data_IF_395408105132
#
_entry.id   IF_395408105132
#
_cell.length_a   1.000
_cell.length_b   1.000
_cell.length_c   1.000
_cell.angle_alpha   90.00
_cell.angle_beta   90.00
_cell.angle_gamma   90.00
#
_symmetry.space_group_name_H-M   'P 1'
#
loop_
_entity.id
_entity.type
_entity.pdbx_description
1 polymer ?
#
# COMPACT_ATOMS: atom_id res chain seq x y z
N UNK A 1 23.11 -0.82 -16.06
CA UNK A 1 22.80 -1.07 -16.96
C UNK A 1 21.69 -0.38 -17.16
N UNK A 2 20.59 -0.33 -18.11
CA UNK A 2 20.00 0.07 -18.34
C UNK A 2 18.85 -0.79 -18.92
N UNK A 3 17.25 -0.67 -17.86
CA UNK A 3 16.01 -1.94 -18.06
C UNK A 3 15.43 -1.66 -19.30
N UNK A 4 15.21 -2.46 -20.00
CA UNK A 4 13.86 -2.14 -20.88
C UNK A 4 12.57 -2.52 -20.50
N UNK A 5 11.94 -2.02 -20.38
CA UNK A 5 10.44 -2.07 -20.21
C UNK A 5 9.74 -2.95 -20.99
N UNK A 6 8.84 -3.71 -20.98
CA UNK A 6 7.82 -4.19 -21.81
C UNK A 6 5.92 -4.07 -21.48
N UNK A 7 5.82 -3.23 -21.95
CA UNK A 7 4.35 -2.81 -21.65
C UNK A 7 3.46 -4.51 -21.67
N UNK A 8 2.87 -4.74 -21.04
CA UNK A 8 2.16 -6.14 -21.19
C UNK A 8 0.57 -5.79 -21.09
N UNK A 9 -0.46 -6.52 -22.19
CA UNK A 9 -1.44 -6.11 -22.35
C UNK A 9 -2.45 -6.57 -20.95
N UNK A 10 -2.39 -6.94 -20.06
CA UNK A 10 -3.05 -7.56 -18.99
C UNK A 10 -2.85 -6.11 -18.03
N UNK A 11 -1.51 -5.51 -17.88
CA UNK A 11 -0.97 -3.93 -17.74
C UNK A 11 -2.19 -3.36 -18.28
N UNK A 12 -2.23 -3.35 -19.18
CA UNK A 12 -2.90 -1.98 -19.58
C UNK A 12 -4.45 -2.24 -19.50
N UNK A 13 -4.91 -3.28 -19.77
CA UNK A 13 -6.24 -3.51 -19.10
C UNK A 13 -6.18 -3.20 -17.79
N UNK A 14 -5.75 -3.00 -16.96
CA UNK A 14 -5.85 -2.64 -15.35
C UNK A 14 -6.10 -1.53 -15.61
N UNK A 15 -5.17 -0.53 -16.34
CA UNK A 15 -4.84 0.96 -16.08
C UNK A 15 -6.22 1.34 -17.01
N UNK A 16 -6.57 0.88 -18.12
CA UNK A 16 -7.74 1.06 -18.85
C UNK A 16 -9.29 0.85 -17.71
N UNK A 17 -9.74 0.10 -17.13
CA UNK A 17 -10.14 -0.21 -16.67
C UNK A 17 -10.84 0.76 -15.17
N UNK A 18 -9.27 1.89 -14.61
CA UNK A 18 -9.31 2.55 -13.99
C UNK A 18 -10.24 3.99 -14.85
N UNK A 19 -9.50 3.89 -16.09
CA UNK A 19 -9.37 5.40 -16.77
C UNK A 19 -10.64 5.35 -16.74
N UNK A 20 -11.28 4.21 -17.60
CA UNK A 20 -12.87 4.10 -18.30
C UNK A 20 -13.88 5.00 -17.42
N UNK A 21 -13.65 4.38 -15.89
CA UNK A 21 -14.52 4.80 -15.09
C UNK A 21 -15.01 6.26 -14.98
N UNK A 22 -13.71 6.93 -16.06
CA UNK A 22 -14.02 8.37 -15.58
C UNK A 22 -14.62 9.24 -17.17
N UNK A 23 -15.14 8.42 -18.00
CA UNK A 23 -15.34 8.50 -19.48
C UNK A 23 -16.33 9.92 -19.43
N UNK A 24 -16.23 10.79 -20.79
CA UNK A 24 -16.87 11.87 -20.27
C UNK A 24 -16.44 12.97 -19.56
N UNK A 25 -15.46 12.96 -17.91
CA UNK A 25 -14.62 13.95 -17.64
C UNK A 25 -14.04 15.03 -18.93
N UNK A 26 -14.43 16.11 -18.56
CA UNK A 26 -13.76 16.84 -19.65
C UNK A 26 -12.12 17.28 -18.47
N UNK A 27 -10.91 17.36 -19.88
CA UNK A 27 -10.28 17.64 -19.47
C UNK A 27 -10.08 18.88 -19.37
N UNK A 28 -9.42 19.52 -18.30
CA UNK A 28 -9.40 20.93 -18.03
C UNK A 28 -7.90 21.58 -17.80
N UNK A 29 -6.38 20.66 -18.46
CA UNK A 29 -5.66 21.28 -18.22
C UNK A 29 -4.98 22.05 -19.24
N UNK A 30 -5.94 22.75 -20.54
CA UNK A 30 -5.91 23.25 -21.41
C UNK A 30 -6.68 24.72 -21.24
N UNK A 31 -7.76 24.95 -20.04
CA UNK A 31 -8.64 26.44 -20.08
C UNK A 31 -7.85 26.75 -19.05
N UNK A 32 -6.97 27.62 -19.23
CA UNK A 32 -6.03 28.97 -18.93
C UNK A 32 -6.29 30.29 -19.78
N UNK A 33 -7.40 30.95 -19.13
CA UNK A 33 -7.62 32.98 -19.19
C UNK A 33 -8.67 32.71 -17.74
N UNK A 34 -8.29 33.81 -17.06
CA UNK A 34 -8.09 35.47 -17.35
C UNK A 34 -6.97 35.94 -16.48
N UNK A 35 -5.81 36.93 -17.43
CA UNK A 35 -5.34 38.05 -16.39
C UNK A 35 -6.15 39.30 -16.79
N UNK A 36 -6.74 40.12 -15.87
CA UNK A 36 -6.75 41.65 -16.13
C UNK A 36 -5.97 42.37 -14.76
N UNK A 37 -5.08 42.63 -14.41
CA UNK A 37 -4.95 43.44 -13.05
C UNK A 37 -4.82 44.48 -13.41
N UNK A 38 -6.55 44.87 -12.52
CA UNK A 38 -6.57 46.20 -12.61
C UNK A 38 -6.30 46.72 -11.36
N UNK A 39 -5.83 47.84 -11.15
CA UNK A 39 -5.19 48.65 -9.75
C UNK A 39 -6.07 48.19 -8.05
N UNK A 40 -6.03 47.25 -8.07
CA UNK A 40 -6.47 46.98 -6.42
C UNK A 40 -5.08 46.06 -5.92
N UNK A 41 -4.78 45.71 -4.19
CA UNK A 41 -4.26 44.79 -3.95
C UNK A 41 -4.73 43.79 -3.78
N UNK A 42 -4.67 42.32 -4.81
CA UNK A 42 -5.02 41.57 -4.87
C UNK A 42 -5.06 40.71 -2.93
N UNK A 43 -5.91 40.52 -2.66
CA UNK A 43 -6.05 39.34 -1.71
C UNK A 43 -5.55 38.35 -1.57
N UNK A 44 -4.42 37.92 -1.41
CA UNK A 44 -3.31 36.35 -1.52
C UNK A 44 -3.98 35.16 -1.51
N UNK A 45 -5.15 35.26 -2.54
CA UNK A 45 -6.10 33.92 -2.94
C UNK A 45 -4.84 33.14 -3.57
N UNK A 46 -3.95 32.59 -2.97
CA UNK A 46 -3.31 30.85 -2.99
C UNK A 46 -3.09 30.45 -4.48
N UNK A 47 -2.36 30.96 -5.36
CA UNK A 47 -1.48 30.59 -6.47
C UNK A 47 -1.17 29.11 -6.34
N UNK A 48 -1.89 28.60 -6.28
CA UNK A 48 -1.53 26.83 -6.45
C UNK A 48 -2.80 26.34 -7.30
N UNK A 49 -1.65 25.16 -7.77
CA UNK A 49 -2.56 24.34 -8.55
C UNK A 49 -3.19 22.73 -7.72
N UNK A 50 -4.55 22.86 -8.48
CA UNK A 50 -5.57 21.60 -7.51
C UNK A 50 -5.90 20.97 -9.17
N UNK A 51 -5.86 19.58 -8.61
CA UNK A 51 -7.14 18.41 -9.39
C UNK A 51 -8.15 19.14 -9.32
N UNK A 52 -8.77 19.15 -10.69
CA UNK A 52 -10.02 19.62 -10.90
C UNK A 52 -10.99 18.86 -10.40
N UNK A 53 -11.92 19.27 -9.97
CA UNK A 53 -13.25 18.27 -9.14
C UNK A 53 -14.05 17.34 -10.19
N UNK A 54 -14.42 16.43 -9.97
CA UNK A 54 -15.17 15.63 -10.85
C UNK A 54 -16.62 16.18 -11.45
N UNK A 55 -16.75 16.34 -12.80
CA UNK A 55 -17.86 16.45 -12.95
C UNK A 55 -19.08 16.02 -13.11
N UNK A 56 -18.75 14.83 -13.88
CA UNK A 56 -19.29 13.55 -14.01
C UNK A 56 -20.47 13.12 -12.58
N UNK A 57 -21.88 13.12 -12.79
CA UNK A 57 -22.61 13.06 -12.11
C UNK A 57 -22.81 11.63 -11.04
N UNK A 58 -23.47 11.45 -10.35
CA UNK A 58 -23.28 9.81 -9.49
C UNK A 58 -23.46 8.45 -10.35
N UNK A 59 -25.03 9.13 -11.37
CA UNK A 59 -24.65 8.34 -12.46
C UNK A 59 -24.16 7.78 -13.37
N UNK A 60 -24.16 8.78 -13.87
CA UNK A 60 -22.93 8.27 -15.28
C UNK A 60 -21.61 7.94 -14.41
N UNK A 61 -21.22 8.58 -13.65
CA UNK A 61 -20.26 7.73 -12.53
C UNK A 61 -20.23 5.92 -12.63
N UNK A 62 -21.76 5.53 -12.37
CA UNK A 62 -21.84 4.39 -12.14
C UNK A 62 -22.16 3.58 -13.06
N UNK A 63 -22.61 4.18 -14.03
CA UNK A 63 -22.96 3.53 -15.61
C UNK A 63 -21.48 3.11 -16.42
N UNK A 64 -20.58 4.32 -16.51
CA UNK A 64 -19.10 3.86 -16.75
C UNK A 64 -18.64 3.22 -15.90
N UNK A 65 -18.89 2.49 -14.69
CA UNK A 65 -18.17 1.52 -13.74
C UNK A 65 -18.80 0.18 -14.33
N UNK A 66 -20.38 0.33 -14.44
CA UNK A 66 -21.09 -0.96 -15.11
C UNK A 66 -20.49 -1.44 -16.50
N UNK A 67 -20.05 -0.47 -17.08
CA UNK A 67 -19.74 -0.83 -18.38
C UNK A 67 -18.05 -1.71 -18.22
N UNK A 68 -17.30 -1.09 -17.28
CA UNK A 68 -16.03 -1.70 -17.04
C UNK A 68 -16.15 -2.77 -16.52
N UNK A 69 -17.05 -2.81 -15.26
CA UNK A 69 -17.49 -4.54 -14.57
C UNK A 69 -17.81 -5.43 -16.02
N UNK A 70 -18.77 -5.14 -16.98
CA UNK A 70 -19.28 -6.10 -17.98
C UNK A 70 -18.13 -6.64 -18.70
N UNK A 71 -17.39 -5.36 -19.08
CA UNK A 71 -16.21 -5.97 -19.93
C UNK A 71 -15.09 -6.69 -19.23
N UNK A 72 -14.83 -6.63 -17.99
CA UNK A 72 -14.21 -7.28 -17.31
C UNK A 72 -14.73 -8.93 -16.71
N UNK A 73 -16.14 -8.99 -16.65
CA UNK A 73 -17.17 -10.16 -16.07
C UNK A 73 -17.20 -9.92 -14.25
N UNK A 74 -17.27 -8.90 -13.95
CA UNK A 74 -17.71 -8.80 -12.79
C UNK A 74 -18.91 -8.14 -12.59
N UNK A 75 -19.08 -8.88 -11.12
CA UNK A 75 -20.21 -8.35 -10.52
C UNK A 75 -20.77 -6.77 -10.36
N UNK A 76 -21.46 -6.25 -11.30
CA UNK A 76 -22.02 -4.93 -11.10
C UNK A 76 -22.37 -4.26 -9.63
N UNK A 77 -22.09 -3.32 -9.51
CA UNK A 77 -22.04 -2.72 -8.28
C UNK A 77 -23.45 -2.19 -8.27
N UNK A 78 -24.11 -2.23 -6.98
CA UNK A 78 -25.23 -1.60 -6.87
C UNK A 78 -25.41 -0.36 -6.61
N UNK A 79 -24.27 0.02 -5.76
CA UNK A 79 -24.15 1.43 -5.52
C UNK A 79 -22.25 2.34 -5.23
N UNK A 80 -21.97 3.06 -5.42
CA UNK A 80 -20.61 3.66 -5.40
C UNK A 80 -20.76 3.89 -3.75
N UNK A 81 -19.48 2.66 -3.62
CA UNK A 81 -19.32 2.67 -1.78
C UNK A 81 -18.02 3.82 -1.23
N UNK A 82 -18.96 4.14 -0.32
CA UNK A 82 -18.11 5.64 -0.20
C UNK A 82 -16.92 4.91 1.08
N UNK A 83 -15.73 5.85 1.11
CA UNK A 83 -14.74 5.70 2.48
C UNK A 83 -13.89 6.50 2.83
N UNK A 84 -13.11 6.63 3.24
CA UNK A 84 -12.53 8.00 3.78
C UNK A 84 -13.14 9.51 3.57
N UNK A 85 -14.43 9.57 3.68
CA UNK A 85 -15.14 10.70 3.39
C UNK A 85 -14.83 11.22 1.72
N UNK A 86 -14.69 9.86 0.81
CA UNK A 86 -14.17 10.07 -0.23
C UNK A 86 -15.66 9.09 -1.34
N UNK A 87 -16.51 10.49 -2.11
CA UNK A 87 -17.34 9.46 -3.11
C UNK A 87 -16.87 8.05 -3.58
N UNK A 88 -15.50 8.33 -4.51
CA UNK A 88 -15.05 7.36 -5.34
C UNK A 88 -13.94 6.93 -4.89
N UNK A 89 -14.43 5.22 -4.65
CA UNK A 89 -13.35 4.00 -4.19
C UNK A 89 -13.62 3.33 -4.85
N UNK A 90 -12.01 3.06 -5.78
CA UNK A 90 -12.11 2.01 -6.85
C UNK A 90 -11.58 0.76 -6.48
N UNK A 91 -11.37 -0.53 -6.79
CA UNK A 91 -10.64 -1.85 -6.21
C UNK A 91 -10.12 -2.15 -7.44
N UNK A 92 -9.09 -2.15 -7.36
CA UNK A 92 -8.01 -2.84 -8.54
C UNK A 92 -7.30 -4.27 -7.68
N UNK A 93 -7.83 -5.15 -8.66
CA UNK A 93 -7.71 -6.96 -7.64
C UNK A 93 -6.20 -7.48 -8.82
N UNK A 94 -5.00 -6.91 -8.11
CA UNK A 94 -4.22 -7.25 -9.08
C UNK A 94 -2.97 -8.69 -7.96
N UNK A 95 -2.62 -9.66 -8.23
CA UNK A 95 -1.50 -10.51 -7.99
C UNK A 95 -0.37 -10.21 -7.95
N UNK A 96 -0.17 -10.68 -6.81
CA UNK A 96 1.86 -10.40 -6.80
C UNK A 96 2.17 -10.68 -7.63
N UNK A 97 3.47 -10.14 -7.89
CA UNK A 97 4.31 -10.24 -9.58
C UNK A 97 4.00 -9.93 -10.46
N UNK A 98 2.70 -9.54 -10.55
CA UNK A 98 2.14 -8.75 -12.13
C UNK A 98 2.56 -7.65 -12.34
N UNK A 99 3.14 -6.76 -11.66
CA UNK A 99 3.43 -5.11 -11.84
C UNK A 99 2.74 -4.51 -11.49
N UNK A 100 1.88 -4.87 -10.50
CA UNK A 100 1.17 -3.53 -9.67
C UNK A 100 1.60 -2.13 -9.70
N UNK A 101 2.90 -1.72 -9.39
CA UNK A 101 3.80 -0.68 -9.31
C UNK A 101 3.44 0.32 -10.50
N UNK A 102 4.31 -0.68 -11.34
CA UNK A 102 3.69 -0.14 -12.84
C UNK A 102 2.89 0.21 -13.69
N UNK A 103 1.71 -0.93 -12.83
CA UNK A 103 0.02 -0.24 -13.63
C UNK A 103 -0.36 1.26 -12.67
N UNK A 104 -0.07 1.12 -11.36
CA UNK A 104 -0.47 2.56 -11.07
C UNK A 104 0.35 3.50 -11.33
N UNK A 105 1.60 3.53 -11.20
CA UNK A 105 2.54 4.63 -12.49
C UNK A 105 1.49 5.52 -13.84
N UNK A 106 1.30 3.92 -14.60
CA UNK A 106 0.92 4.11 -15.96
C UNK A 106 -0.54 4.98 -15.38
N UNK A 107 -1.30 4.55 -14.38
CA UNK A 107 -2.57 5.10 -14.57
C UNK A 107 -2.81 6.61 -13.75
N UNK A 108 -1.38 6.81 -13.25
CA UNK A 108 -1.36 8.41 -13.02
C UNK A 108 -0.90 9.50 -14.11
N UNK A 109 -0.40 9.02 -15.66
CA UNK A 109 0.19 9.47 -16.77
C UNK A 109 -1.61 9.46 -17.48
N UNK A 110 -2.01 7.94 -17.90
CA UNK A 110 -3.04 8.37 -18.36
C UNK A 110 -4.42 9.31 -17.94
N UNK A 111 -4.28 8.97 -16.28
CA UNK A 111 -5.39 10.18 -15.98
C UNK A 111 -5.37 11.50 -16.09
N UNK A 112 -3.70 11.89 -16.39
CA UNK A 112 -3.34 12.96 -16.62
C UNK A 112 -3.70 13.77 -18.01
N UNK A 113 -2.65 12.43 -19.07
CA UNK A 113 -3.55 12.79 -20.13
C UNK A 113 -4.82 13.50 -20.94
N UNK A 114 -5.63 12.33 -19.83
CA UNK A 114 -7.37 12.05 -20.34
C UNK A 114 -7.82 13.35 -19.38
N UNK A 115 -7.68 13.17 -18.34
CA UNK A 115 -8.41 14.17 -17.25
C UNK A 115 -7.87 15.37 -16.94
N UNK A 116 -6.41 15.45 -16.73
CA UNK A 116 -5.60 16.61 -16.80
C UNK A 116 -5.12 16.73 -14.87
N UNK A 117 -5.60 15.55 -14.57
CA UNK A 117 -5.24 15.73 -12.99
C UNK A 117 -3.84 15.40 -12.32
N UNK A 118 -3.20 15.86 -11.85
CA UNK A 118 -1.34 16.23 -11.53
C UNK A 118 -1.07 15.85 -10.24
N UNK A 119 -2.18 15.75 -9.34
CA UNK A 119 -1.52 15.65 -7.86
C UNK A 119 -2.12 14.13 -7.34
N UNK A 120 -1.15 13.49 -7.08
CA UNK A 120 -1.38 12.18 -6.67
C UNK A 120 -0.64 11.83 -5.17
N UNK A 121 -0.80 11.13 -4.19
CA UNK A 121 -0.41 10.29 -3.34
C UNK A 121 -0.57 9.29 -3.53
N UNK A 122 0.58 8.68 -3.06
CA UNK A 122 0.69 6.94 -3.37
C UNK A 122 1.04 6.98 -2.11
N UNK A 123 0.47 5.78 -0.89
CA UNK A 123 0.11 5.49 0.40
C UNK A 123 0.86 4.11 0.64
N UNK A 124 1.33 3.67 1.45
CA UNK A 124 2.07 2.72 1.49
C UNK A 124 1.64 1.92 3.05
N UNK A 125 2.07 0.62 3.71
CA UNK A 125 2.02 -0.13 5.06
C UNK A 125 3.40 0.72 5.25
N UNK A 126 4.37 0.40 4.99
CA UNK A 126 5.43 -0.10 5.53
C UNK A 126 6.76 1.00 4.57
N UNK A 127 7.76 1.35 5.16
CA UNK A 127 8.63 1.82 4.55
C UNK A 127 9.52 1.10 3.84
N UNK A 128 10.01 -0.25 3.87
CA UNK A 128 10.33 -0.96 2.86
C UNK A 128 9.63 -0.30 1.45
N UNK A 129 8.32 -0.87 1.44
CA UNK A 129 7.89 -0.69 0.37
C UNK A 129 7.61 0.64 -0.12
N UNK A 130 7.49 1.87 0.73
CA UNK A 130 7.85 3.13 0.13
C UNK A 130 9.33 3.25 -0.35
N UNK A 131 10.63 2.71 -0.37
CA UNK A 131 11.36 2.72 -0.85
C UNK A 131 11.59 1.87 -2.15
N UNK A 132 10.71 1.12 -2.24
CA UNK A 132 10.60 0.27 -3.48
C UNK A 132 9.73 0.56 -4.16
N UNK A 133 8.56 1.59 -3.83
CA UNK A 133 8.14 2.42 -4.96
C UNK A 133 8.94 3.27 -5.42
N UNK A 134 9.62 4.89 -4.62
CA UNK A 134 10.19 5.81 -4.91
C UNK A 134 11.65 5.07 -5.75
N UNK A 135 12.08 3.98 -5.59
CA UNK A 135 13.25 3.24 -6.92
C UNK A 135 12.22 3.20 -8.01
N UNK A 136 11.04 2.50 -8.61
CA UNK A 136 10.39 1.93 -9.10
C UNK A 136 10.05 2.74 -10.39
N UNK A 137 9.88 4.77 -9.25
CA UNK A 137 9.25 5.66 -10.17
C UNK A 137 10.47 6.05 -10.74
N UNK A 138 12.04 5.94 -10.30
CA UNK A 138 12.70 6.51 -10.64
C UNK A 138 14.11 5.52 -11.59
N UNK A 139 13.40 4.18 -11.91
CA UNK A 139 13.83 3.46 -12.93
C UNK A 139 12.99 3.41 -14.07
N UNK A 140 11.47 3.80 -13.59
CA UNK A 140 10.31 4.06 -14.88
C UNK A 140 10.31 5.28 -15.70
N UNK A 141 11.14 6.27 -15.32
CA UNK A 141 10.75 7.79 -15.41
C UNK A 141 11.12 8.32 -16.43
N UNK A 142 12.58 7.83 -17.77
CA UNK A 142 12.99 7.76 -18.74
C UNK A 142 11.82 6.81 -19.70
N UNK A 143 11.75 5.74 -19.39
CA UNK A 143 10.36 4.87 -20.38
C UNK A 143 9.21 5.76 -20.23
N UNK A 144 8.22 5.82 -18.44
CA UNK A 144 7.35 7.07 -18.87
C UNK A 144 7.06 7.88 -19.90
N UNK A 145 8.85 8.82 -19.63
CA UNK A 145 8.71 9.81 -20.35
C UNK A 145 8.96 10.11 -21.81
N UNK A 146 9.69 8.82 -22.47
CA UNK A 146 9.37 8.62 -23.65
C UNK A 146 7.82 8.07 -24.07
N UNK A 147 7.12 7.71 -23.45
CA UNK A 147 6.08 7.45 -23.60
C UNK A 147 4.79 8.41 -23.64
N UNK A 148 5.05 9.12 -22.82
CA UNK A 148 4.10 10.57 -22.55
C UNK A 148 4.67 11.77 -22.76
N UNK A 149 5.89 11.97 -23.30
CA UNK A 149 6.04 13.07 -23.46
C UNK A 149 6.54 14.13 -22.14
N UNK A 150 6.30 13.36 -20.62
CA UNK A 150 5.67 14.01 -19.38
C UNK A 150 6.89 13.41 -18.24
N UNK A 151 7.44 14.10 -17.65
CA UNK A 151 8.04 13.86 -16.56
C UNK A 151 7.10 13.67 -14.85
N UNK A 152 7.60 13.12 -14.21
CA UNK A 152 6.79 13.10 -12.95
C UNK A 152 7.77 13.67 -11.92
N UNK A 153 7.34 14.52 -11.50
CA UNK A 153 7.87 14.85 -9.96
C UNK A 153 7.87 14.09 -8.81
N UNK A 154 8.09 13.43 -8.05
CA UNK A 154 8.29 12.71 -6.94
C UNK A 154 8.94 13.07 -5.92
N UNK A 155 8.27 12.40 -4.95
CA UNK A 155 9.28 12.79 -3.00
C UNK A 155 8.68 11.99 -2.20
N UNK A 156 9.66 11.47 -1.39
CA UNK A 156 8.84 10.53 -0.07
C UNK A 156 8.57 12.12 0.95
N UNK A 157 7.18 12.24 1.41
CA UNK A 157 7.14 13.04 2.32
C UNK A 157 8.20 13.04 3.91
N UNK A 158 8.49 14.05 4.03
CA UNK A 158 9.49 14.01 5.11
C UNK A 158 9.12 15.33 5.81
N UNK A 159 8.76 15.90 7.25
CA UNK A 159 7.66 16.48 8.22
C UNK A 159 9.11 17.71 8.36
N UNK A 160 10.03 17.25 7.54
CA UNK A 160 11.73 18.66 8.18
C UNK A 160 11.75 19.33 6.75
N UNK A 161 10.98 18.77 5.50
CA UNK A 161 11.40 19.11 4.08
C UNK A 161 10.20 19.79 3.73
N UNK A 162 9.79 20.84 4.17
CA UNK A 162 8.76 21.83 4.20
C UNK A 162 8.38 22.02 2.73
N UNK A 163 9.62 22.51 1.98
CA UNK A 163 9.18 23.05 0.48
C UNK A 163 8.95 22.45 -0.37
N UNK A 164 9.20 20.89 -0.64
CA UNK A 164 8.47 19.77 -0.94
C UNK A 164 7.47 19.77 -1.00
N UNK A 165 6.41 20.05 -0.09
CA UNK A 165 4.87 20.26 -0.19
C UNK A 165 4.45 21.45 -0.82
N UNK A 166 5.44 22.72 -0.27
CA UNK A 166 5.31 23.94 -1.21
C UNK A 166 5.50 23.81 -2.90
N UNK A 167 6.44 22.55 -3.60
CA UNK A 167 6.41 22.83 -4.47
C UNK A 167 5.73 21.87 -5.21
N UNK A 168 5.18 20.90 -4.11
CA UNK A 168 3.95 19.70 -4.39
C UNK A 168 2.72 20.89 -4.85
N UNK A 169 2.81 22.32 -4.16
CA UNK A 169 1.05 22.31 -4.35
C UNK A 169 1.33 23.71 -5.45
N UNK A 170 2.36 24.25 -5.78
CA UNK A 170 2.74 25.19 -7.05
C UNK A 170 2.99 24.57 -8.37
N UNK A 171 3.84 23.43 -8.38
CA UNK A 171 4.13 23.26 -9.36
C UNK A 171 2.83 22.85 -10.75
N UNK A 172 3.17 22.89 -11.62
CA UNK A 172 1.31 22.01 -13.06
C UNK A 172 2.09 21.20 -12.99
N UNK A 173 2.84 20.44 -13.44
CA UNK A 173 3.35 18.97 -14.14
C UNK A 173 2.81 18.07 -12.39
N UNK A 174 2.55 16.84 -13.15
CA UNK A 174 2.51 15.40 -12.62
C UNK A 174 3.62 15.20 -11.57
N UNK A 175 2.52 15.59 -10.17
CA UNK A 175 3.37 15.63 -8.93
C UNK A 175 2.78 14.42 -8.05
N UNK A 176 3.88 13.29 -7.59
CA UNK A 176 3.73 12.05 -6.93
C UNK A 176 4.03 12.15 -5.54
N UNK A 177 3.58 12.25 -4.15
CA UNK A 177 4.54 12.36 -3.09
C UNK A 177 4.09 11.46 -2.54
N UNK A 178 4.80 10.12 -2.14
CA UNK A 178 4.68 9.15 -1.25
C UNK A 178 5.21 8.81 0.11
N UNK A 179 3.75 8.09 0.82
CA UNK A 179 4.10 8.59 2.36
C UNK A 179 3.74 6.79 2.72
N UNK A 180 4.27 6.75 4.11
CA UNK A 180 3.65 5.61 4.72
C UNK A 180 2.46 5.54 6.07
N UNK A 181 1.38 5.01 5.76
CA UNK A 181 0.74 4.84 6.82
C UNK A 181 1.05 5.54 8.57
N UNK A 182 1.87 4.62 8.44
CA UNK A 182 2.96 4.42 10.20
C UNK A 182 2.73 5.92 10.21
N UNK A 183 3.56 6.70 9.67
CA UNK A 183 4.05 7.95 10.01
C UNK A 183 2.56 9.01 10.31
N UNK A 184 1.38 8.65 9.76
CA UNK A 184 0.05 9.53 10.44
C UNK A 184 -0.26 8.98 11.97
N UNK A 185 -0.36 7.77 11.90
CA UNK A 185 -0.47 7.13 13.07
C UNK A 185 0.30 7.00 14.59
N UNK A 186 1.49 7.69 14.24
CA UNK A 186 2.50 7.70 15.05
C UNK A 186 1.93 9.12 16.09
N UNK A 187 1.84 9.06 17.48
CA UNK A 187 1.75 10.15 18.09
C UNK A 187 3.45 11.27 18.78
N UNK A 188 4.88 10.65 17.62
CA UNK A 188 6.01 11.14 17.74
C UNK A 188 5.41 13.28 17.05
N UNK A 189 6.39 13.77 18.17
CA UNK A 189 6.45 15.31 17.99
C UNK A 189 6.87 15.37 16.28
N UNK A 190 7.53 14.87 15.60
CA UNK A 190 7.83 14.73 14.20
C UNK A 190 6.51 14.49 13.09
N UNK A 191 5.55 13.48 14.28
CA UNK A 191 4.19 13.74 13.15
C UNK A 191 3.34 14.59 13.13
N UNK A 192 3.13 14.71 14.42
CA UNK A 192 2.08 15.97 14.46
C UNK A 192 2.50 17.18 13.63
N UNK A 193 3.63 17.51 13.22
CA UNK A 193 3.98 18.62 12.37
C UNK A 193 2.81 19.05 11.53
N UNK A 194 2.88 17.71 10.93
CA UNK A 194 1.85 17.52 9.66
C UNK A 194 0.69 18.57 10.01
N UNK A 195 -0.35 18.32 11.07
CA UNK A 195 -1.20 19.06 11.83
C UNK A 195 -1.36 20.42 12.54
N UNK A 196 -0.05 20.45 13.04
CA UNK A 196 0.60 21.62 14.00
C UNK A 196 0.56 23.34 12.59
N UNK A 197 0.77 24.03 13.34
CA UNK A 197 1.02 25.67 13.31
C UNK A 197 2.55 25.29 12.87
N UNK A 198 3.33 25.83 11.62
CA UNK A 198 4.67 25.88 12.05
C UNK A 198 4.95 27.29 11.23
N UNK A 199 5.97 27.94 12.27
CA UNK A 199 6.38 29.00 11.43
C UNK A 199 7.92 29.37 10.33
N UNK A 200 8.11 28.13 10.33
CA UNK A 200 8.84 27.97 9.47
C UNK A 200 8.08 27.45 7.76
N UNK A 201 6.83 27.62 8.49
CA UNK A 201 5.81 27.13 6.95
C UNK A 201 4.48 28.30 6.90
N UNK A 202 5.10 29.33 7.21
CA UNK A 202 4.61 30.84 6.94
C UNK A 202 3.35 30.27 8.26
N UNK A 203 3.22 30.09 9.28
CA UNK A 203 2.71 29.42 10.46
C UNK A 203 1.23 28.42 9.22
N UNK A 204 1.62 27.71 8.26
CA UNK A 204 0.15 27.27 7.77
C UNK A 204 0.30 25.86 8.42
N UNK A 205 -0.46 25.32 8.12
CA UNK A 205 -0.41 23.67 8.22
C UNK A 205 -0.12 22.92 7.13
N UNK A 206 0.73 21.88 7.48
CA UNK A 206 1.21 21.47 5.91
C UNK A 206 0.22 20.69 5.24
N UNK A 207 -0.71 19.82 6.20
CA UNK A 207 -2.16 18.82 5.95
C UNK A 207 -3.11 19.92 5.08
N UNK A 208 -3.26 21.18 5.51
CA UNK A 208 -4.29 22.30 4.69
C UNK A 208 -3.63 22.21 3.08
N UNK A 209 -2.76 22.89 3.04
CA UNK A 209 -1.78 22.82 1.87
C UNK A 209 -2.22 22.17 1.15
N UNK A 210 -1.44 20.64 1.45
CA UNK A 210 -1.81 19.26 1.00
C UNK A 210 -3.16 19.25 0.55
N UNK A 211 -4.11 18.86 1.49
CA UNK A 211 -5.75 18.81 0.85
C UNK A 211 -6.20 19.76 0.44
N UNK A 212 -6.05 20.90 0.10
CA UNK A 212 -6.34 21.69 -1.04
C UNK A 212 -5.83 21.74 -2.23
N UNK A 213 -5.00 20.96 -2.58
CA UNK A 213 -4.40 20.66 -4.07
C UNK A 213 -5.69 19.26 -4.26
N UNK A 214 -6.84 18.66 -3.56
CA UNK A 214 -7.30 17.52 -4.17
C UNK A 214 -7.02 16.17 -4.54
N UNK A 215 -5.95 15.87 -3.92
CA UNK A 215 -5.30 14.41 -4.18
C UNK A 215 -6.22 13.44 -4.85
N UNK A 216 -5.22 12.64 -5.63
CA UNK A 216 -5.96 11.25 -5.96
C UNK A 216 -5.08 10.30 -5.11
N UNK A 217 -5.49 9.46 -4.16
CA UNK A 217 -4.95 8.59 -3.53
C UNK A 217 -4.54 7.05 -4.32
N UNK A 218 -3.85 6.70 -4.17
CA UNK A 218 -3.08 5.32 -4.51
C UNK A 218 -2.79 4.68 -3.39
N UNK A 219 -3.48 3.97 -2.42
CA UNK A 219 -3.58 2.79 -1.64
C UNK A 219 -3.20 1.20 -2.41
N UNK A 220 -1.50 1.46 -1.87
CA UNK A 220 -0.82 -0.07 -2.29
C UNK A 220 -0.48 -0.97 -1.11
N UNK A 221 -1.62 -2.42 -1.43
CA UNK A 221 -1.54 -3.21 0.10
C UNK A 221 -2.61 -2.48 1.15
N UNK A 222 -3.83 -1.92 0.82
CA UNK A 222 -5.06 -1.31 1.99
C UNK A 222 -4.86 -2.27 3.05
N UNK A 223 -4.97 -3.79 2.52
CA UNK A 223 -5.62 -4.59 3.98
C UNK A 223 -4.48 -4.86 4.78
N UNK A 224 -3.02 -3.99 4.65
CA UNK A 224 -2.11 -3.58 5.81
C UNK A 224 -2.10 -2.81 6.48
N UNK A 225 -2.59 -2.09 6.18
CA UNK A 225 -2.62 -0.37 6.41
C UNK A 225 -3.48 -0.20 7.94
N UNK A 226 -3.64 -1.08 8.78
CA UNK A 226 -4.75 -1.15 9.51
C UNK A 226 -6.25 -1.05 9.30
N UNK A 227 -6.95 -0.18 10.28
CA UNK A 227 -8.42 0.17 10.74
C UNK A 227 -8.88 1.57 10.70
N UNK A 228 -10.08 2.37 11.46
CA UNK A 228 -10.16 3.37 11.78
C UNK A 228 -9.42 4.22 11.45
N UNK A 229 -8.54 4.20 12.09
CA UNK A 229 -7.43 5.27 12.11
C UNK A 229 -6.64 5.68 10.95
N UNK A 230 -6.36 4.45 10.16
CA UNK A 230 -6.55 5.01 8.58
C UNK A 230 -7.08 5.02 7.99
N UNK A 231 -8.60 5.06 7.99
CA UNK A 231 -9.56 5.53 7.37
C UNK A 231 -9.87 7.55 7.32
N UNK A 232 -9.58 7.20 8.40
CA UNK A 232 -9.63 9.09 9.47
C UNK A 232 -7.92 9.78 8.99
N UNK A 233 -7.03 9.44 9.02
CA UNK A 233 -5.81 9.74 8.29
C UNK A 233 -6.34 9.91 6.79
N UNK A 234 -6.77 9.01 5.58
CA UNK A 234 -6.72 9.34 4.40
C UNK A 234 -8.00 10.10 4.40
N UNK A 235 -9.03 10.90 5.11
CA UNK A 235 -9.58 11.60 5.20
C UNK A 235 -9.43 12.66 4.94
N UNK A 236 -8.43 12.91 5.86
CA UNK A 236 -8.18 14.45 6.17
C UNK A 236 -7.37 15.14 4.92
N UNK A 237 -7.03 14.33 4.03
CA UNK A 237 -6.36 14.29 2.80
C UNK A 237 -7.61 15.00 1.96
N UNK A 238 -8.84 15.37 2.04
CA UNK A 238 -9.77 15.58 1.21
C UNK A 238 -9.77 15.10 -0.54
N UNK A 239 -9.69 13.84 -0.39
CA UNK A 239 -8.81 13.19 -1.59
C UNK A 239 -10.16 13.57 -2.78
N UNK A 240 -9.74 13.33 -3.73
CA UNK A 240 -10.73 13.49 -5.47
C UNK A 240 -11.33 12.40 -5.82
N UNK A 241 -10.59 11.08 -5.34
CA UNK A 241 -10.90 9.74 -5.73
C UNK A 241 -9.85 8.45 -5.18
N UNK A 242 -9.84 7.55 -4.60
CA UNK A 242 -9.09 6.67 -4.08
C UNK A 242 -9.25 5.52 -5.02
N UNK A 243 -7.38 5.26 -5.27
CA UNK A 243 -7.49 3.78 -6.17
C UNK A 243 -6.90 2.53 -5.01
N UNK A 244 -7.28 1.95 -4.91
CA UNK A 244 -7.06 0.17 -4.18
C UNK A 244 -6.35 -0.52 -4.87
N UNK A 245 -4.64 -0.60 -4.92
CA UNK A 245 -4.18 -2.03 -5.41
C UNK A 245 -4.23 -2.89 -4.38
N UNK A 246 -4.42 -3.78 -4.69
CA UNK A 246 -4.33 -5.37 -3.44
C UNK A 246 -4.17 -6.57 -4.73
N UNK A 247 -4.23 -7.62 -4.04
CA UNK A 247 -4.25 -9.05 -4.24
C UNK A 247 -5.12 -9.59 -3.61
N UNK A 248 -5.52 -8.66 -2.29
CA UNK A 248 -6.86 -9.40 -1.84
C UNK A 248 -7.53 -8.09 -0.96
N UNK A 249 -8.59 -7.67 -1.30
CA UNK A 249 -9.44 -6.95 -0.60
C UNK A 249 -10.13 -7.27 0.39
N UNK A 250 -10.05 -7.16 1.98
CA UNK A 250 -10.89 -7.20 2.74
C UNK A 250 -12.05 -6.79 2.86
N UNK A 251 -12.07 -5.72 2.35
CA UNK A 251 -13.06 -4.32 2.30
C UNK A 251 -13.00 -4.45 0.93
N UNK A 252 -14.90 -4.84 0.44
CA UNK A 252 -14.95 -4.00 -1.07
C UNK A 252 -15.98 -2.75 -1.16
N UNK A 253 -15.18 -2.05 -2.25
CA UNK A 253 -16.05 -1.38 -2.70
C UNK A 253 -16.46 -1.62 -4.05
N UNK A 254 -16.14 -0.39 -5.09
CA UNK A 254 -16.22 -0.62 -6.66
C UNK A 254 -14.86 -0.93 -7.23
N UNK A 255 -14.89 -2.71 -7.11
CA UNK A 255 -14.55 -3.67 -8.22
C UNK A 255 -14.41 -3.28 -9.45
N UNK A 256 -13.35 -2.71 -10.46
CA UNK A 256 -12.99 -2.69 -11.55
C UNK A 256 -12.13 -3.41 -12.63
N UNK A 257 -11.34 -4.19 -11.40
CA UNK A 257 -10.12 -5.05 -12.49
C UNK A 257 -9.93 -5.87 -11.01
N UNK A 258 -9.83 -7.60 -11.86
CA UNK A 258 -9.65 -8.56 -11.57
C UNK A 258 -8.26 -9.36 -12.38
N UNK A 259 -7.72 -9.83 -11.63
CA UNK A 259 -6.41 -10.66 -11.60
C UNK A 259 -5.51 -11.35 -10.80
N UNK A 260 -6.35 -12.71 -10.32
CA UNK A 260 -6.50 -13.28 -9.71
C UNK A 260 -5.38 -13.97 -9.98
N UNK A 261 -4.70 -14.79 -8.62
CA UNK A 261 -3.73 -16.08 -8.47
C UNK A 261 -4.33 -17.05 -9.73
N UNK A 262 -5.24 -17.17 -9.77
CA UNK A 262 -5.77 -18.47 -10.80
C UNK A 262 -5.71 -18.08 -12.67
N UNK A 263 -6.37 -16.83 -12.64
CA UNK A 263 -5.98 -15.82 -14.09
C UNK A 263 -4.41 -15.74 -14.25
N UNK A 264 -3.93 -15.01 -12.88
CA UNK A 264 -2.76 -15.36 -13.23
C UNK A 264 -1.58 -16.33 -13.58
N UNK A 265 -1.73 -17.44 -13.17
CA UNK A 265 -1.61 -19.01 -13.21
C UNK A 265 -2.09 -19.48 -14.57
N UNK A 266 -3.20 -19.03 -15.27
CA UNK A 266 -3.56 -19.87 -16.64
C UNK A 266 -2.98 -18.89 -17.67
N UNK A 267 -2.74 -17.65 -17.07
CA UNK A 267 -1.96 -16.79 -18.10
C UNK A 267 -0.67 -16.80 -18.09
N UNK A 268 0.14 -17.52 -17.49
CA UNK A 268 1.36 -18.22 -17.07
C UNK A 268 2.45 -16.76 -16.80
N UNK A 269 1.72 -15.73 -15.99
CA UNK A 269 2.24 -14.88 -15.81
C UNK A 269 2.87 -15.01 -14.58
N UNK A 270 3.28 -15.49 -13.73
CA UNK A 270 3.38 -16.29 -12.44
C UNK A 270 4.18 -17.60 -11.97
N UNK A 271 5.01 -18.05 -11.43
CA UNK A 271 5.47 -19.58 -11.70
C UNK A 271 4.87 -20.31 -10.50
N UNK A 272 4.75 -21.31 -11.10
CA UNK A 272 4.05 -22.74 -9.93
C UNK A 272 4.97 -22.82 -8.98
N UNK A 273 4.56 -22.67 -7.99
CA UNK A 273 4.47 -22.77 -6.13
C UNK A 273 4.11 -24.38 -6.51
N UNK A 274 5.62 -24.97 -5.99
CA UNK A 274 5.04 -26.28 -5.70
C UNK A 274 5.89 -26.95 -4.16
N UNK A 275 4.75 -27.05 -3.57
CA UNK A 275 4.66 -27.36 -1.89
C UNK A 275 4.80 -28.48 -1.98
N UNK A 276 6.36 -28.38 -0.93
CA UNK A 276 7.06 -30.01 -0.45
C UNK A 276 6.47 -29.65 1.08
N UNK A 277 5.40 -30.29 0.90
CA UNK A 277 5.11 -30.70 2.58
C UNK A 277 6.32 -32.16 3.17
N UNK A 278 6.81 -31.72 4.32
CA UNK A 278 7.73 -32.97 5.29
C UNK A 278 6.85 -33.11 5.92
N UNK A 279 6.61 -34.64 5.81
CA UNK A 279 5.61 -35.00 6.55
C UNK A 279 6.53 -36.28 7.57
N UNK A 280 7.19 -35.94 8.99
CA UNK A 280 7.71 -37.07 9.24
C UNK A 280 6.78 -38.24 9.65
N UNK A 281 7.14 -39.47 8.64
CA UNK A 281 6.51 -40.56 9.14
C UNK A 281 7.39 -41.19 9.64
N UNK A 282 7.70 -42.18 10.89
CA UNK A 282 8.22 -43.36 11.74
C UNK A 282 9.77 -42.60 12.09
N UNK A 283 9.61 -41.79 12.91
CA UNK A 283 10.45 -41.72 14.10
C UNK A 283 11.12 -43.00 14.53
N UNK A 284 11.93 -43.89 13.93
CA UNK A 284 12.69 -44.69 14.83
C UNK A 284 13.13 -43.59 16.02
N UNK A 285 12.58 -44.50 16.96
CA UNK A 285 12.93 -43.76 18.36
C UNK A 285 14.42 -43.66 18.65
N UNK A 286 14.95 -42.72 18.11
CA UNK A 286 16.00 -42.25 18.30
C UNK A 286 16.85 -40.35 17.45
N UNK A 287 15.57 -39.67 17.03
CA UNK A 287 15.36 -38.72 16.82
C UNK A 287 14.47 -38.06 17.64
N UNK A 288 15.28 -36.95 18.09
CA UNK A 288 15.12 -36.22 19.56
C UNK A 288 13.35 -35.12 19.02
N UNK A 289 12.65 -35.46 19.73
CA UNK A 289 11.31 -34.46 19.60
C UNK A 289 11.32 -33.93 20.56
N UNK A 290 11.00 -32.22 20.16
CA UNK A 290 11.05 -30.77 20.70
C UNK A 290 10.79 -29.95 20.20
N UNK A 291 9.38 -29.44 21.00
CA UNK A 291 8.57 -28.58 20.80
C UNK A 291 8.27 -27.56 21.35
N UNK A 292 8.87 -26.38 21.01
CA UNK A 292 8.94 -25.06 21.90
C UNK A 292 6.80 -24.65 21.66
N UNK A 293 6.20 -24.50 22.65
CA UNK A 293 4.61 -23.86 22.87
C UNK A 293 5.15 -22.60 23.11
N UNK A 294 5.80 -21.72 23.85
CA UNK A 294 5.82 -20.85 24.43
C UNK A 294 6.60 -20.42 25.25
N UNK A 295 7.08 -19.30 25.20
CA UNK A 295 8.09 -18.24 26.01
C UNK A 295 7.20 -17.36 27.17
N UNK A 296 7.34 -17.88 28.28
CA UNK A 296 6.67 -16.97 29.49
C UNK A 296 7.73 -15.92 29.61
N UNK A 297 7.70 -14.51 29.35
CA UNK A 297 8.10 -13.47 29.76
C UNK A 297 7.56 -12.79 30.68
N UNK A 298 8.47 -12.97 32.00
CA UNK A 298 8.11 -11.94 32.81
C UNK A 298 8.92 -10.61 33.86
N UNK A 299 9.22 -10.17 34.94
CA UNK A 299 10.28 -9.72 35.55
C UNK A 299 11.17 -10.62 35.48
N UNK A 300 11.36 -11.81 35.74
CA UNK A 300 12.18 -12.82 36.16
C UNK A 300 12.82 -13.17 34.67
N UNK A 301 14.19 -14.00 34.84
CA UNK A 301 14.30 -14.61 33.54
C UNK A 301 13.27 -15.56 32.93
N UNK A 302 13.37 -15.71 31.76
CA UNK A 302 12.58 -16.23 30.71
C UNK A 302 12.41 -17.54 31.00
N UNK A 303 11.09 -17.98 30.58
CA UNK A 303 11.23 -19.53 31.01
C UNK A 303 10.52 -20.29 29.39
N UNK A 304 10.66 -20.76 28.90
CA UNK A 304 10.55 -21.55 27.58
C UNK A 304 9.54 -22.60 28.37
N UNK A 305 8.27 -22.83 27.85
CA UNK A 305 7.52 -24.12 27.72
C UNK A 305 7.91 -25.00 26.43
N UNK A 306 8.55 -26.12 27.01
CA UNK A 306 8.56 -27.14 25.89
C UNK A 306 8.71 -28.64 26.23
N UNK A 307 7.17 -28.34 24.96
CA UNK A 307 6.80 -30.32 25.31
C UNK A 307 8.24 -31.14 24.59
N UNK A 308 8.69 -32.37 25.02
CA UNK A 308 10.03 -32.97 25.18
C UNK A 308 8.99 -34.41 25.49
N UNK A 309 10.03 -35.11 24.98
CA UNK A 309 9.81 -37.01 25.46
C UNK A 309 10.57 -36.77 26.60
N UNK A 310 9.76 -37.50 27.58
CA UNK A 310 10.63 -37.68 28.55
C UNK A 310 10.51 -39.21 29.11
N UNK A 311 10.93 -39.41 29.60
CA UNK A 311 11.03 -41.05 30.57
C UNK A 311 10.32 -41.10 31.66
N UNK A 312 9.28 -42.14 31.97
CA UNK A 312 8.40 -42.01 33.05
C UNK A 312 8.62 -43.78 33.22
N UNK A 313 8.00 -43.97 34.68
CA UNK A 313 8.23 -45.94 34.82
C UNK A 313 7.16 -46.45 34.05
N UNK A 314 6.20 -45.95 33.22
CA UNK A 314 5.62 -46.59 32.12
C UNK A 314 6.05 -46.68 31.07
N UNK A 315 6.75 -45.87 30.50
CA UNK A 315 7.59 -45.98 29.06
C UNK A 315 7.68 -44.34 29.05
N UNK A 316 8.13 -44.23 27.96
CA UNK A 316 8.26 -42.63 27.04
C UNK A 316 7.37 -41.83 26.63
N UNK A 317 7.01 -41.00 27.66
CA UNK A 317 5.53 -39.76 26.95
C UNK A 317 5.95 -38.37 26.92
N UNK A 318 5.70 -37.90 25.70
CA UNK A 318 5.62 -36.24 25.57
C UNK A 318 5.14 -35.37 26.56
N UNK A 319 5.71 -34.70 27.43
CA UNK A 319 5.21 -33.99 28.44
C UNK A 319 5.93 -32.31 28.18
N UNK A 320 5.18 -31.61 28.64
CA UNK A 320 5.20 -30.12 28.57
C UNK A 320 6.09 -29.58 29.99
N UNK A 321 7.46 -29.47 29.77
CA UNK A 321 8.26 -28.90 30.62
C UNK A 321 8.33 -27.69 30.90
N UNK A 322 8.69 -26.76 31.83
CA UNK A 322 9.08 -24.93 31.95
C UNK A 322 10.70 -25.10 32.33
N UNK A 323 11.26 -24.48 31.32
CA UNK A 323 13.02 -24.53 31.27
C UNK A 323 13.41 -23.30 31.33
N UNK A 324 14.62 -23.03 32.40
CA UNK A 324 15.26 -21.68 32.34
C UNK A 324 16.10 -21.44 31.61
N UNK A 325 16.89 -20.97 31.49
CA UNK A 325 18.45 -20.61 30.67
C UNK A 325 19.36 -21.22 31.29
N UNK A 326 20.02 -22.67 30.53
CA UNK A 326 21.13 -23.43 31.20
C UNK A 326 20.97 -24.88 31.23
N UNK A 327 19.26 -25.48 31.81
CA UNK A 327 19.19 -26.68 31.82
C UNK A 327 19.34 -27.46 30.48
N UNK A 328 20.07 -28.56 30.80
CA UNK A 328 20.36 -30.01 30.07
C UNK A 328 18.57 -30.65 29.81
N UNK A 329 18.63 -31.24 28.87
CA UNK A 329 17.39 -31.53 28.15
C UNK A 329 17.86 -33.17 28.40
N UNK A 330 19.33 -33.86 28.26
CA UNK A 330 19.15 -34.80 28.83
C UNK A 330 19.10 -35.25 30.15
N UNK A 331 18.99 -34.19 31.51
CA UNK A 331 18.32 -34.55 32.20
C UNK A 331 17.14 -34.42 32.81
N UNK A 332 16.48 -33.85 32.10
CA UNK A 332 15.32 -33.40 31.95
C UNK A 332 14.39 -34.08 31.34
N UNK A 333 15.25 -35.16 30.69
CA UNK A 333 14.31 -36.17 29.45
C UNK A 333 14.30 -37.39 30.44
N UNK A 334 14.93 -37.45 31.45
CA UNK A 334 15.28 -38.72 32.28
C UNK A 334 16.42 -39.55 31.81
N UNK A 335 17.18 -38.73 31.12
CA UNK A 335 18.29 -39.88 30.64
C UNK A 335 18.07 -40.19 29.09
N UNK A 336 17.38 -39.37 28.26
CA UNK A 336 16.97 -40.43 26.72
C UNK A 336 18.18 -39.88 26.20
N UNK A 337 18.78 -40.71 25.72
CA UNK A 337 20.10 -39.74 24.79
C UNK A 337 20.03 -38.87 23.43
N UNK A 338 18.81 -39.33 22.90
CA UNK A 338 18.60 -38.52 21.58
C UNK A 338 18.59 -36.42 22.19
N UNK A 339 18.30 -36.56 23.57
CA UNK A 339 18.87 -35.20 24.02
C UNK A 339 20.07 -35.00 24.91
N UNK A 340 21.59 -35.74 24.55
CA UNK A 340 22.30 -35.60 24.54
C UNK A 340 23.26 -34.69 24.11
N UNK A 341 23.85 -33.53 24.95
CA UNK A 341 24.49 -32.13 24.34
C UNK A 341 23.66 -31.02 24.06
N UNK A 342 22.10 -31.20 24.52
CA UNK A 342 21.68 -30.47 24.47
C UNK A 342 20.99 -29.18 25.70
N UNK A 343 21.15 -27.86 25.28
CA UNK A 343 21.55 -27.07 26.31
C UNK A 343 20.49 -25.77 25.80
N UNK A 344 19.73 -25.54 27.22
CA UNK A 344 18.66 -24.41 26.32
C UNK A 344 19.66 -22.85 26.36
N UNK A 345 20.24 -21.85 25.82
CA UNK A 345 20.64 -21.43 25.59
C UNK A 345 20.09 -20.25 25.51
N UNK A 346 20.51 -18.81 25.03
CA UNK A 346 19.60 -17.47 24.84
C UNK A 346 18.79 -17.05 23.82
#
# INVERSE_FOLDING_TARGET
MKFKFKVQPYQTSAVDSVVDCFAGQVNTSQTTYTIDPGKAPIPLEFTGFKNADLLLTESQLKENIHEVQQRQNLPLSEALISSAKCRVNLDIEMETGTGKTYCYIKTIFELNKLYGWSKFIIVVPSIAIREGVYKSLEITADHFTENFGKKVRFFIYNSKQLHQIESFSSDASINVMIINIQAFNATGKDNRRIYDELDDFQSRRPIDVISSNRPILILDEPQKMGGAKTLDAVAKFKPLLILRYSATHRINHNKVHRLDALDAYNQKLVKKIAVRGITVKDLAGTNGYLYLESIEISRSAPLARIEMEVRQANGIKRVVKRLEKGRDLFVESGELDQYRGFIISE
#
